data_IF_651979959044
#
_entry.id   IF_651979959044
#
_cell.length_a   1.000
_cell.length_b   1.000
_cell.length_c   1.000
_cell.angle_alpha   90.00
_cell.angle_beta   90.00
_cell.angle_gamma   90.00
#
_symmetry.space_group_name_H-M   'P 1'
#
loop_
_entity.id
_entity.type
_entity.pdbx_description
1 polymer ?
#
# COMPACT_ATOMS: atom_id res chain seq x y z
N UNK A 1 4.09 25.44 -20.86
CA UNK A 1 3.28 25.50 -19.50
C UNK A 1 4.04 25.29 -18.33
N UNK A 2 3.59 26.08 -17.44
CA UNK A 2 4.21 25.70 -16.11
C UNK A 2 3.75 24.15 -15.55
N UNK A 3 5.40 23.70 -15.37
CA UNK A 3 5.39 22.51 -14.39
C UNK A 3 4.59 22.74 -13.04
N UNK A 4 3.18 22.27 -12.74
CA UNK A 4 2.88 22.35 -11.54
C UNK A 4 3.78 21.37 -10.17
N UNK A 5 4.18 22.63 -9.12
CA UNK A 5 4.78 21.60 -8.24
C UNK A 5 3.82 20.32 -7.49
N UNK A 6 4.62 19.52 -7.05
CA UNK A 6 3.82 18.24 -6.92
C UNK A 6 3.75 18.44 -5.24
N UNK A 7 2.38 18.04 -4.31
CA UNK A 7 2.34 18.82 -3.06
C UNK A 7 3.08 18.02 -1.78
N UNK A 8 3.42 16.83 -2.51
CA UNK A 8 4.59 15.75 -1.58
C UNK A 8 5.54 15.55 -2.83
N UNK A 9 6.61 15.40 -1.34
CA UNK A 9 7.58 14.99 -2.38
C UNK A 9 8.23 13.87 -1.64
N UNK A 10 8.54 13.18 -2.28
CA UNK A 10 9.19 11.57 -1.48
C UNK A 10 10.69 11.75 -1.79
N UNK A 11 11.20 11.33 -0.48
CA UNK A 11 12.62 11.02 -0.30
C UNK A 11 12.82 9.91 -0.63
N UNK A 12 14.42 9.82 -1.10
CA UNK A 12 14.57 7.74 -0.92
C UNK A 12 14.99 7.93 0.53
N UNK A 13 15.39 6.30 0.93
CA UNK A 13 15.28 5.71 2.23
C UNK A 13 16.56 6.04 2.58
N UNK A 14 16.93 6.05 3.96
CA UNK A 14 18.02 6.44 4.25
C UNK A 14 18.46 4.75 4.40
N UNK A 15 17.99 3.93 4.07
CA UNK A 15 18.57 2.77 4.19
C UNK A 15 19.02 2.04 2.62
N UNK A 16 19.80 1.74 2.24
CA UNK A 16 20.13 1.44 0.88
C UNK A 16 20.87 -0.10 0.97
N UNK A 17 20.10 -1.57 0.13
CA UNK A 17 19.10 -1.27 -0.69
C UNK A 17 17.86 -0.42 -0.08
N UNK A 18 16.60 -0.22 -0.20
CA UNK A 18 15.28 0.35 0.50
C UNK A 18 14.61 -1.62 0.60
N UNK A 19 14.19 -1.51 1.82
CA UNK A 19 13.61 -2.49 2.18
C UNK A 19 12.55 -2.71 1.48
N UNK A 20 11.79 -4.04 1.04
CA UNK A 20 11.13 -4.79 0.29
C UNK A 20 9.72 -5.44 1.60
N UNK A 21 9.14 -5.16 1.58
CA UNK A 21 7.99 -4.94 2.77
C UNK A 21 6.06 -5.86 1.75
N UNK A 22 5.94 -6.59 2.66
CA UNK A 22 4.08 -7.04 1.92
C UNK A 22 3.31 -5.93 2.95
N UNK A 23 2.10 -5.37 2.77
CA UNK A 23 0.95 -4.22 3.63
C UNK A 23 0.25 -5.94 3.57
N UNK A 24 -0.29 -5.99 4.80
CA UNK A 24 -1.53 -6.61 5.05
C UNK A 24 -2.53 -6.05 5.35
N UNK A 25 -3.55 -5.76 4.93
CA UNK A 25 -4.89 -5.19 5.26
C UNK A 25 -5.49 -6.05 5.91
N UNK A 26 -6.08 -6.33 7.30
CA UNK A 26 -6.79 -6.98 7.84
C UNK A 26 -8.44 -6.52 8.00
N UNK A 27 -9.40 -7.39 8.30
CA UNK A 27 -10.59 -7.46 8.37
C UNK A 27 -11.35 -7.01 9.79
N UNK A 28 -10.01 -6.32 10.73
CA UNK A 28 -10.37 -5.06 12.03
C UNK A 28 -9.32 -4.02 12.09
N UNK A 29 -9.56 -3.24 13.06
CA UNK A 29 -9.33 -1.95 13.49
C UNK A 29 -8.23 -2.56 14.69
N UNK A 30 -6.59 -2.09 14.46
CA UNK A 30 -5.79 -2.55 15.52
C UNK A 30 -5.80 -0.94 16.41
N UNK A 31 -5.44 -0.86 17.64
CA UNK A 31 -5.84 0.40 18.37
C UNK A 31 -3.91 1.26 18.22
N UNK A 32 -3.41 0.08 18.17
CA UNK A 32 -1.84 0.08 18.48
C UNK A 32 -1.24 0.54 17.28
N UNK A 33 -0.79 2.05 17.38
CA UNK A 33 -0.04 1.90 16.08
C UNK A 33 1.81 2.64 16.67
N UNK A 34 2.38 1.73 15.99
CA UNK A 34 3.99 1.53 16.48
C UNK A 34 4.62 0.19 15.91
N UNK A 35 5.22 0.14 16.38
CA UNK A 35 6.88 -1.23 15.82
C UNK A 35 6.18 -2.60 16.60
N UNK A 36 6.00 -3.33 16.38
CA UNK A 36 5.43 -4.53 17.12
C UNK A 36 7.34 -5.42 17.08
N UNK A 37 8.37 -4.96 16.52
CA UNK A 37 9.46 -5.57 16.67
C UNK A 37 9.38 -6.88 15.29
N UNK A 38 10.02 -7.78 15.53
CA UNK A 38 9.75 -8.85 14.38
C UNK A 38 8.62 -9.73 14.85
N UNK A 39 8.14 -9.82 13.96
CA UNK A 39 6.37 -10.72 13.63
C UNK A 39 6.98 -12.19 14.11
N UNK A 40 6.72 -12.71 15.47
CA UNK A 40 6.26 -14.37 15.82
C UNK A 40 5.77 -14.90 15.05
N UNK A 41 6.49 -16.00 14.20
CA UNK A 41 5.29 -16.75 13.44
C UNK A 41 4.46 -17.40 14.28
N UNK A 42 4.39 -18.00 15.27
CA UNK A 42 3.06 -18.55 16.85
C UNK A 42 2.09 -17.39 16.75
N UNK A 43 2.42 -15.71 15.96
CA UNK A 43 1.47 -14.99 16.34
C UNK A 43 0.29 -14.36 14.73
N UNK A 44 1.60 -14.50 13.99
CA UNK A 44 1.66 -14.04 12.36
C UNK A 44 2.29 -14.84 11.60
N UNK A 45 1.32 -16.01 10.50
CA UNK A 45 2.39 -16.76 9.77
C UNK A 45 1.34 -16.89 8.98
N UNK A 46 1.56 -15.48 7.30
CA UNK A 46 0.73 -16.05 6.29
C UNK A 46 1.40 -16.96 5.47
N UNK A 47 0.78 -18.03 5.01
CA UNK A 47 1.07 -19.45 4.43
C UNK A 47 0.29 -19.58 3.07
N UNK A 48 0.56 -20.29 1.92
CA UNK A 48 0.14 -20.80 0.81
C UNK A 48 -1.07 -21.96 1.55
N UNK A 49 -2.80 -21.54 1.32
CA UNK A 49 -3.73 -22.09 1.50
C UNK A 49 -3.70 -23.50 0.98
N UNK A 50 -3.88 -24.58 1.02
CA UNK A 50 -3.82 -26.22 1.24
C UNK A 50 -5.49 -26.41 0.24
N UNK A 51 -6.36 -25.49 0.92
CA UNK A 51 -7.71 -25.99 0.16
C UNK A 51 -7.67 -25.55 -1.28
N UNK A 52 -7.21 -25.71 -2.27
CA UNK A 52 -7.08 -25.51 -4.36
C UNK A 52 -8.08 -26.25 -4.64
N UNK A 53 -9.70 -25.95 -4.33
CA UNK A 53 -10.46 -26.40 -5.03
C UNK A 53 -11.25 -25.50 -6.11
N UNK A 54 -10.36 -25.30 -7.07
CA UNK A 54 -10.91 -24.90 -8.39
C UNK A 54 -10.71 -22.90 -8.35
N UNK A 55 -9.85 -22.45 -9.47
CA UNK A 55 -9.65 -21.70 -9.77
C UNK A 55 -8.77 -20.89 -9.17
N UNK A 56 -7.88 -20.28 -10.38
CA UNK A 56 -6.56 -19.26 -10.29
C UNK A 56 -6.23 -18.58 -9.16
N UNK A 57 -6.50 -18.54 -8.53
CA UNK A 57 -5.99 -17.16 -7.55
C UNK A 57 -4.97 -17.54 -6.31
N UNK A 58 -4.39 -17.47 -6.05
CA UNK A 58 -2.86 -17.60 -4.74
C UNK A 58 -4.13 -17.27 -3.72
N UNK A 59 -4.60 -18.37 -3.01
CA UNK A 59 -4.85 -18.16 -1.62
C UNK A 59 -3.79 -18.00 -0.40
N UNK A 60 -3.81 -17.51 0.54
CA UNK A 60 -3.40 -17.60 1.49
C UNK A 60 -3.92 -17.75 2.78
N UNK A 61 -3.34 -18.65 3.43
CA UNK A 61 -3.57 -18.50 5.03
C UNK A 61 -3.20 -18.32 6.51
N UNK A 62 -3.78 -16.98 7.13
CA UNK A 62 -2.76 -17.18 8.53
C UNK A 62 -4.16 -17.01 9.86
N UNK A 63 -3.99 -17.11 10.61
CA UNK A 63 -5.09 -17.07 11.57
C UNK A 63 -3.84 -15.45 12.86
N UNK A 64 -5.02 -14.89 12.93
CA UNK A 64 -4.76 -13.71 14.18
C UNK A 64 -6.04 -13.76 14.95
N UNK A 65 -5.12 -13.17 16.34
CA UNK A 65 -6.46 -13.58 17.61
C UNK A 65 -7.36 -14.95 17.90
N UNK A 66 -6.44 -15.85 17.36
CA UNK A 66 -7.44 -17.23 16.91
C UNK A 66 -8.46 -17.60 15.87
N UNK A 67 -8.82 -16.11 15.45
CA UNK A 67 -9.75 -16.35 13.99
C UNK A 67 -8.69 -16.69 12.93
N UNK A 68 -9.49 -17.93 12.12
CA UNK A 68 -8.80 -17.57 10.47
C UNK A 68 -9.10 -16.81 9.81
N UNK A 69 -8.34 -16.49 8.85
CA UNK A 69 -8.07 -15.73 8.24
C UNK A 69 -7.59 -15.91 6.62
N UNK A 70 -8.17 -15.37 5.86
CA UNK A 70 -8.36 -15.99 4.16
C UNK A 70 -7.70 -14.88 3.33
N UNK A 71 -6.19 -15.09 2.79
CA UNK A 71 -6.08 -13.36 2.24
C UNK A 71 -6.46 -13.99 0.58
N UNK A 72 -6.30 -12.30 0.17
CA UNK A 72 -5.86 -12.32 -1.71
C UNK A 72 -4.89 -11.38 -1.88
N UNK A 73 -4.13 -12.21 -2.49
CA UNK A 73 -2.83 -11.48 -3.21
C UNK A 73 -2.92 -10.89 -4.22
N UNK A 74 -2.94 -9.49 -3.76
CA UNK A 74 -3.42 -8.44 -5.18
C UNK A 74 -1.67 -7.79 -5.80
N UNK A 75 -1.23 -8.16 -6.72
CA UNK A 75 -0.08 -7.54 -7.23
C UNK A 75 -0.78 -6.22 -7.39
N UNK A 76 0.58 -4.74 -7.71
CA UNK A 76 0.09 -3.46 -8.09
C UNK A 76 -0.24 -3.40 -9.40
N UNK A 77 -0.78 -2.74 -9.93
CA UNK A 77 -1.04 -2.79 -11.48
C UNK A 77 0.76 -2.15 -12.16
N UNK A 78 0.66 -2.28 -13.48
CA UNK A 78 1.28 -2.60 -14.38
C UNK A 78 2.14 -0.93 -14.49
N UNK A 79 3.22 -0.82 -14.21
CA UNK A 79 4.13 0.88 -14.20
C UNK A 79 3.68 1.13 -12.39
N UNK A 80 3.24 0.95 -11.56
CA UNK A 80 2.96 1.40 -10.58
C UNK A 80 4.05 1.06 -9.54
N UNK A 81 4.26 1.48 -8.77
CA UNK A 81 4.97 1.34 -7.48
C UNK A 81 4.59 1.49 -6.00
N UNK A 82 4.52 0.60 -4.91
CA UNK A 82 4.10 0.82 -3.55
C UNK A 82 4.87 1.34 -2.79
N UNK A 83 4.72 2.84 -1.99
CA UNK A 83 6.33 2.95 -1.08
C UNK A 83 4.90 2.69 0.49
N UNK A 84 5.77 2.39 1.02
CA UNK A 84 5.42 2.96 2.55
C UNK A 84 5.88 4.00 3.56
N UNK A 85 5.81 5.18 3.37
CA UNK A 85 6.64 6.28 3.66
C UNK A 85 5.98 7.30 4.92
N UNK A 86 6.51 7.73 6.09
CA UNK A 86 6.77 8.58 7.27
C UNK A 86 7.10 10.13 6.63
N UNK A 87 6.20 11.07 7.13
CA UNK A 87 6.34 12.13 7.21
C UNK A 87 7.99 12.23 7.67
N UNK A 88 8.54 13.09 7.25
CA UNK A 88 10.02 13.24 7.75
C UNK A 88 9.93 15.16 8.61
N UNK A 89 10.45 14.39 9.78
CA UNK A 89 10.15 15.98 10.69
C UNK A 89 10.72 17.25 10.01
N UNK A 90 10.33 18.79 9.98
CA UNK A 90 10.70 19.60 9.64
C UNK A 90 12.06 19.64 10.33
N UNK A 91 12.81 20.06 9.27
CA UNK A 91 14.47 20.44 9.91
C UNK A 91 14.35 21.34 10.97
N UNK A 92 15.01 20.91 11.85
CA UNK A 92 15.48 21.53 12.92
C UNK A 92 16.75 22.65 12.79
N UNK A 93 16.70 23.54 12.45
CA UNK A 93 17.57 24.57 11.52
C UNK A 93 17.16 26.09 12.47
N UNK A 94 17.51 26.99 13.32
CA UNK A 94 17.80 27.67 13.24
C UNK A 94 17.82 28.92 12.52
N UNK A 95 15.91 29.87 12.61
CA UNK A 95 16.50 31.56 11.84
C UNK A 95 16.34 30.94 10.68
N UNK A 96 15.37 30.50 9.74
CA UNK A 96 14.51 31.02 8.94
C UNK A 96 13.97 32.12 8.50
N UNK A 97 14.58 33.30 7.67
CA UNK A 97 12.72 34.30 7.41
C UNK A 97 11.31 33.77 7.22
N UNK A 98 10.38 33.33 7.82
CA UNK A 98 9.12 33.34 6.99
C UNK A 98 8.62 33.96 5.91
N UNK A 99 9.05 33.33 4.33
CA UNK A 99 8.54 33.67 3.27
C UNK A 99 7.17 33.05 3.26
N UNK A 100 5.85 33.85 3.79
CA UNK A 100 4.12 33.71 3.52
C UNK A 100 3.50 33.48 2.39
N UNK A 101 4.53 33.53 1.03
CA UNK A 101 4.56 33.18 0.23
C UNK A 101 5.06 31.02 -0.24
N UNK A 102 5.64 30.39 0.11
CA UNK A 102 6.23 29.82 -0.12
C UNK A 102 5.50 28.43 0.22
N UNK A 103 4.29 28.06 -0.68
CA UNK A 103 3.33 26.57 -0.37
C UNK A 103 4.58 25.69 0.35
N UNK A 104 4.10 25.45 1.83
CA UNK A 104 5.80 24.33 2.57
C UNK A 104 4.86 22.75 1.57
N UNK A 105 5.07 22.42 0.93
CA UNK A 105 5.53 21.06 0.38
C UNK A 105 5.90 20.15 1.19
N UNK A 106 4.68 19.49 1.64
CA UNK A 106 4.85 17.86 2.50
C UNK A 106 6.02 16.95 1.90
N UNK A 107 6.73 16.67 2.92
CA UNK A 107 8.15 16.03 2.48
C UNK A 107 7.77 14.37 3.11
N UNK A 108 8.38 13.47 2.42
CA UNK A 108 7.82 11.86 2.79
C UNK A 108 9.02 11.52 3.05
N UNK A 109 9.49 10.58 3.76
CA UNK A 109 11.08 9.34 3.91
C UNK A 109 10.28 7.86 3.02
N UNK A 110 10.84 7.94 2.15
CA UNK A 110 10.79 6.33 1.94
C UNK A 110 11.28 5.15 3.13
N UNK A 111 10.55 4.64 3.44
CA UNK A 111 10.63 3.50 4.53
C UNK A 111 11.07 2.19 3.96
N UNK A 112 10.02 1.68 2.91
CA UNK A 112 10.05 0.07 2.82
C UNK A 112 9.20 0.38 1.36
N UNK A 113 9.09 -0.40 -0.13
CA UNK A 113 8.72 -0.89 -1.16
C UNK A 113 8.27 -1.85 -1.16
N UNK A 114 6.71 -2.00 -1.66
CA UNK A 114 5.93 -3.24 -2.27
C UNK A 114 5.29 -3.16 -3.00
N UNK A 115 5.38 -4.83 -4.03
CA UNK A 115 4.68 -4.79 -5.29
C UNK A 115 3.70 -5.15 -4.82
N UNK A 116 2.88 -5.42 -4.19
CA UNK A 116 1.95 -6.30 -3.53
C UNK A 116 1.06 -5.93 -2.28
N UNK A 117 -0.36 -5.93 -2.18
CA UNK A 117 -0.75 -5.74 -0.99
C UNK A 117 -1.52 -7.65 -0.51
N UNK A 118 -1.81 -7.85 0.44
CA UNK A 118 -2.77 -9.16 1.07
C UNK A 118 -3.96 -8.28 1.61
N UNK A 119 -5.45 -8.69 1.27
CA UNK A 119 -6.16 -8.21 1.66
C UNK A 119 -6.97 -9.60 2.17
N UNK A 120 -7.36 -9.27 3.87
CA UNK A 120 -7.54 -10.37 4.52
C UNK A 120 -9.38 -10.36 4.88
N UNK A 121 -9.79 -11.42 4.79
CA UNK A 121 -11.21 -11.92 5.46
C UNK A 121 -11.30 -12.57 6.12
N UNK A 122 -12.43 -12.69 6.93
CA UNK A 122 -12.77 -13.82 7.57
C UNK A 122 -13.28 -14.87 6.99
N UNK A 123 -13.38 -16.04 7.22
CA UNK A 123 -13.58 -17.55 6.54
C UNK A 123 -14.21 -17.31 5.34
N UNK A 124 -14.36 -16.77 4.67
CA UNK A 124 -15.53 -16.17 3.37
C UNK A 124 -14.89 -15.33 2.55
N UNK A 125 -14.04 -15.75 1.83
CA UNK A 125 -13.24 -15.41 0.61
C UNK A 125 -14.06 -14.30 -0.46
N UNK A 126 -15.72 -15.36 -0.32
CA UNK A 126 -16.56 -14.74 -1.75
C UNK A 126 -16.86 -12.84 -1.58
N UNK A 127 -16.22 -12.02 -0.85
CA UNK A 127 -16.58 -10.59 -0.25
C UNK A 127 -15.02 -10.40 -0.83
N UNK A 128 -13.74 -11.26 -0.86
CA UNK A 128 -13.26 -10.68 -1.63
C UNK A 128 -12.71 -11.37 -3.09
N UNK A 129 -12.78 -11.88 -3.30
CA UNK A 129 -12.98 -13.03 -4.81
C UNK A 129 -13.96 -12.47 -5.89
N UNK A 130 -15.04 -11.41 -5.54
CA UNK A 130 -16.16 -11.21 -6.10
C UNK A 130 -15.69 -10.06 -6.94
N UNK A 131 -15.40 -9.36 -6.33
CA UNK A 131 -15.12 -7.38 -6.37
C UNK A 131 -15.95 -7.05 -5.50
N UNK A 132 -16.89 -7.18 -4.31
CA UNK A 132 -17.53 -6.68 -3.41
C UNK A 132 -16.20 -5.77 -2.11
N UNK A 133 -15.27 -6.26 -2.28
CA UNK A 133 -14.47 -5.92 -1.64
C UNK A 133 -13.48 -4.12 -2.27
N UNK A 134 -13.59 -3.03 -1.34
CA UNK A 134 -13.46 -1.89 -1.74
C UNK A 134 -11.88 -1.70 -1.94
N UNK A 135 -11.15 -2.46 -1.47
CA UNK A 135 -9.58 -2.24 -1.85
C UNK A 135 -9.53 -2.78 -3.14
N UNK A 136 -10.15 -4.56 -3.07
CA UNK A 136 -9.99 -4.67 -4.39
C UNK A 136 -10.00 -4.24 -5.70
N UNK A 137 -11.09 -3.72 -5.25
CA UNK A 137 -11.62 -2.63 -6.41
C UNK A 137 -10.84 -1.23 -6.60
N UNK A 138 -10.51 -1.19 -6.07
CA UNK A 138 -9.51 0.47 -6.04
C UNK A 138 -8.60 -0.14 -6.55
N UNK A 139 -7.37 -1.33 -6.49
CA UNK A 139 -6.40 -1.93 -6.92
C UNK A 139 -6.76 -2.35 -8.98
N UNK A 140 -7.41 -3.05 -8.51
CA UNK A 140 -8.01 -4.15 -9.63
C UNK A 140 -8.68 -3.42 -10.96
N UNK A 141 -9.48 -1.94 -10.46
CA UNK A 141 -10.33 -1.67 -11.74
C UNK A 141 -10.00 -0.25 -10.77
N UNK A 142 -10.14 0.92 -10.48
CA UNK A 142 -10.29 2.22 -10.14
C UNK A 142 -8.88 2.71 -10.74
N UNK A 143 -7.33 1.68 -10.44
CA UNK A 143 -6.70 2.87 -10.65
C UNK A 143 -6.30 2.95 -12.55
N UNK A 144 -7.05 1.40 -12.89
CA UNK A 144 -7.24 1.55 -14.75
C UNK A 144 -7.62 3.00 -15.19
N UNK A 145 -9.17 2.38 -14.32
CA UNK A 145 -10.17 3.75 -14.88
C UNK A 145 -9.83 5.18 -14.60
N UNK A 146 -8.75 5.60 -13.51
CA UNK A 146 -8.69 6.64 -13.34
C UNK A 146 -6.93 7.07 -14.12
N UNK A 147 -6.50 6.44 -14.63
CA UNK A 147 -5.43 6.34 -15.75
C UNK A 147 -5.98 6.99 -17.05
N UNK A 148 -7.48 5.40 -17.58
CA UNK A 148 -7.48 5.92 -18.79
C UNK A 148 -8.39 7.70 -18.67
N UNK A 149 -8.92 8.03 -17.59
CA UNK A 149 -9.96 9.44 -17.41
C UNK A 149 -8.79 10.58 -17.84
N UNK A 150 -7.70 10.34 -17.39
CA UNK A 150 -6.75 10.86 -17.02
C UNK A 150 -5.58 11.28 -18.08
N UNK A 151 -5.79 10.05 -19.06
CA UNK A 151 -4.90 10.12 -20.12
C UNK A 151 -4.93 11.14 -21.14
N UNK A 152 -4.16 12.21 -21.72
CA UNK A 152 -4.42 12.94 -22.64
C UNK A 152 -4.17 11.98 -24.07
N UNK A 153 -5.00 12.16 -25.11
CA UNK A 153 -4.70 12.02 -26.46
C UNK A 153 -3.54 12.65 -27.13
N UNK A 154 -2.65 11.76 -27.05
CA UNK A 154 -1.13 12.59 -28.23
C UNK A 154 -1.71 12.35 -29.00
N UNK A 155 -2.40 13.08 -29.88
CA UNK A 155 -2.53 13.62 -31.55
C UNK A 155 -3.57 13.11 -32.28
N UNK A 156 -5.11 13.42 -31.77
CA UNK A 156 -5.67 13.71 -33.53
C UNK A 156 -5.19 14.34 -34.19
N UNK A 157 -3.87 13.85 -35.09
CA UNK A 157 -4.19 14.62 -36.65
C UNK A 157 -5.10 14.36 -37.63
#
# INVERSE_FOLDING_TARGET
>A
MPKSQPILNLKDSAAAPVPKTTPNLLPCLIHHDGSIGTPNPAFWDPKPSSSTSGETEQQTESYFRGRKLLGKTLPLPEGYRGVVATPSSPPETDEEVIDLEAEKNGTLQIQAEFDQVVVWAHENLSTVNNSDDAYVRAVEEWVGVAGAVHSFDEGGK
#
